data_IF_194294220793
#
_entry.id   IF_194294220793
#
_cell.length_a   1.000
_cell.length_b   1.000
_cell.length_c   1.000
_cell.angle_alpha   90.00
_cell.angle_beta   90.00
_cell.angle_gamma   90.00
#
_symmetry.space_group_name_H-M   'P 1'
#
loop_
_entity.id
_entity.type
_entity.pdbx_description
1 polymer ?
#
# COMPACT_ATOMS: atom_id res chain seq x y z
N UNK A 1 28.51 -16.65 -0.36
CA UNK A 1 27.98 -15.22 0.23
C UNK A 1 26.46 -14.96 -0.67
N UNK A 2 25.94 -15.42 -1.73
CA UNK A 2 25.21 -15.21 -2.80
C UNK A 2 24.17 -16.17 -2.94
N UNK A 3 23.98 -17.08 -2.08
CA UNK A 3 22.92 -18.05 -1.84
C UNK A 3 22.00 -17.62 -1.02
N UNK A 4 22.18 -16.74 -0.11
CA UNK A 4 21.38 -15.76 1.33
C UNK A 4 20.78 -14.87 0.26
N UNK A 5 21.26 -13.97 -0.77
CA UNK A 5 21.04 -13.06 -0.83
C UNK A 5 19.40 -13.30 -1.85
N UNK A 6 19.37 -14.30 -2.62
CA UNK A 6 18.62 -14.76 -3.46
C UNK A 6 17.35 -15.44 -2.84
N UNK A 7 17.40 -15.92 -1.52
CA UNK A 7 16.67 -16.60 -0.77
C UNK A 7 15.92 -15.18 -0.09
N UNK A 8 16.60 -14.16 0.53
CA UNK A 8 16.36 -12.67 1.42
C UNK A 8 15.32 -12.04 0.09
N UNK A 9 15.61 -11.99 -0.91
CA UNK A 9 14.66 -11.43 -2.53
C UNK A 9 13.41 -12.21 -2.20
N UNK A 10 13.96 -13.70 -2.71
CA UNK A 10 12.46 -14.74 -2.58
C UNK A 10 11.34 -14.01 -1.73
N UNK A 11 11.85 -14.21 -0.06
CA UNK A 11 11.31 -14.60 0.55
C UNK A 11 10.06 -12.34 1.02
N UNK A 12 11.21 -11.67 0.76
CA UNK A 12 10.45 -9.94 0.50
C UNK A 12 9.33 -9.60 -0.82
N UNK A 13 9.91 -10.92 -1.54
CA UNK A 13 8.67 -10.47 -3.13
C UNK A 13 7.69 -11.11 -2.71
N UNK A 14 7.71 -12.70 -1.88
CA UNK A 14 6.69 -13.51 -1.71
C UNK A 14 5.69 -12.41 -0.52
N UNK A 15 6.36 -12.11 0.20
CA UNK A 15 5.40 -10.89 1.23
C UNK A 15 5.05 -9.93 0.43
N UNK A 16 5.36 -9.36 -0.50
CA UNK A 16 4.60 -8.25 -1.50
C UNK A 16 3.67 -8.55 -2.31
N UNK A 17 3.91 -9.48 -2.59
CA UNK A 17 2.80 -10.70 -3.20
C UNK A 17 1.51 -10.78 -2.50
N UNK A 18 1.66 -11.38 -1.25
CA UNK A 18 0.94 -11.73 -0.32
C UNK A 18 -0.15 -10.46 -0.04
N UNK A 19 0.76 -9.66 0.41
CA UNK A 19 0.12 -8.19 0.71
C UNK A 19 -0.56 -7.96 -0.20
N UNK A 20 -0.62 -7.70 -1.64
CA UNK A 20 -1.20 -7.02 -3.32
C UNK A 20 -2.53 -8.14 -3.11
N UNK A 21 -2.63 -9.15 -2.77
CA UNK A 21 -3.46 -10.25 -3.19
C UNK A 21 -4.36 -10.22 -2.45
N UNK A 22 -3.91 -9.85 -0.96
CA UNK A 22 -5.17 -9.94 0.39
C UNK A 22 -5.96 -8.56 0.31
N UNK A 23 -5.43 -7.33 -0.46
CA UNK A 23 -5.70 -6.17 -0.66
C UNK A 23 -6.66 -6.06 -1.85
N UNK A 24 -6.30 -6.91 -2.83
CA UNK A 24 -7.02 -7.15 -4.20
C UNK A 24 -8.58 -7.73 -3.60
N UNK A 25 -8.39 -8.72 -2.37
CA UNK A 25 -9.80 -9.59 -2.07
C UNK A 25 -10.64 -8.80 -1.03
N UNK A 26 -10.10 -8.10 -0.19
CA UNK A 26 -10.80 -7.05 0.69
C UNK A 26 -11.53 -6.20 -0.44
N UNK A 27 -10.75 -5.21 -1.23
CA UNK A 27 -11.23 -4.49 -2.24
C UNK A 27 -12.23 -5.06 -3.00
N UNK A 28 -12.07 -6.22 -3.90
CA UNK A 28 -13.00 -6.42 -4.68
C UNK A 28 -14.19 -6.91 -3.69
N UNK A 29 -14.30 -7.27 -2.78
CA UNK A 29 -15.48 -7.61 -1.35
C UNK A 29 -16.10 -6.36 -1.03
N UNK A 30 -15.08 -5.36 -0.93
CA UNK A 30 -16.14 -3.66 -0.58
C UNK A 30 -16.89 -3.05 -1.92
N UNK A 31 -16.37 -3.92 -3.11
CA UNK A 31 -16.97 -2.99 -4.24
C UNK A 31 -18.31 -4.02 -4.50
N UNK A 32 -18.31 -5.61 -4.09
CA UNK A 32 -19.62 -6.12 -4.61
C UNK A 32 -20.35 -5.73 -3.44
N UNK A 33 -20.11 -5.28 -1.88
CA UNK A 33 -21.28 -5.51 -0.84
C UNK A 33 -21.84 -4.00 -0.77
N UNK A 34 -21.37 -2.64 -1.55
CA UNK A 34 -22.09 -1.62 -1.74
C UNK A 34 -22.36 -0.64 -3.11
N UNK A 35 -21.84 -1.48 -4.29
CA UNK A 35 -21.60 -0.57 -5.77
C UNK A 35 -20.79 0.43 -5.60
N UNK A 36 -20.75 0.96 -6.91
CA UNK A 36 -19.72 1.42 -7.10
C UNK A 36 -19.54 2.68 -6.38
N UNK A 37 -20.45 4.04 -6.26
CA UNK A 37 -20.39 4.76 -5.62
C UNK A 37 -19.92 5.09 -3.76
N UNK A 38 -20.24 3.86 -3.30
CA UNK A 38 -19.77 3.28 -2.24
C UNK A 38 -18.60 2.64 -2.50
N UNK A 39 -18.23 2.12 -2.78
CA UNK A 39 -16.02 1.49 -3.36
C UNK A 39 -15.40 2.97 -3.40
N UNK A 40 -15.88 3.81 -4.47
CA UNK A 40 -15.29 4.55 -4.55
C UNK A 40 -15.09 5.97 -3.09
N UNK A 41 -16.54 6.03 -2.28
CA UNK A 41 -16.08 6.98 -1.29
C UNK A 41 -15.51 5.82 -0.28
N UNK A 42 -14.79 4.71 -0.63
CA UNK A 42 -14.61 3.83 0.45
C UNK A 42 -13.08 3.73 0.42
N UNK A 43 -12.54 4.10 -0.90
CA UNK A 43 -11.32 3.79 -1.43
C UNK A 43 -10.63 5.62 -0.93
N UNK A 44 -11.31 6.30 -1.35
CA UNK A 44 -10.80 7.67 -1.25
C UNK A 44 -10.85 7.48 0.26
N UNK A 45 -11.31 7.20 1.31
CA UNK A 45 -11.12 7.41 2.68
C UNK A 45 -10.01 6.72 3.57
N UNK A 46 -9.83 5.50 2.58
CA UNK A 46 -8.96 4.33 2.85
C UNK A 46 -7.23 5.40 2.24
N UNK A 47 -7.39 5.52 1.34
CA UNK A 47 -6.27 6.48 1.21
C UNK A 47 -5.69 7.61 1.72
N UNK A 48 -7.23 8.94 1.87
CA UNK A 48 -6.82 9.95 3.02
C UNK A 48 -6.21 9.38 4.55
N UNK A 49 -6.44 8.30 4.81
CA UNK A 49 -6.59 8.22 6.20
C UNK A 49 -5.10 7.12 6.26
N UNK A 50 -4.85 6.06 5.32
CA UNK A 50 -3.22 5.96 5.26
C UNK A 50 -2.19 7.26 4.90
N UNK A 51 -2.24 7.78 4.04
CA UNK A 51 -1.45 9.18 4.42
C UNK A 51 -1.24 9.78 5.24
N UNK A 52 -2.36 9.76 5.96
CA UNK A 52 -2.54 10.87 7.00
C UNK A 52 -1.50 10.14 7.41
N UNK A 53 -1.96 8.62 8.32
CA UNK A 53 -1.20 8.00 9.09
C UNK A 53 0.30 8.00 8.92
N UNK A 54 0.98 7.51 7.88
CA UNK A 54 2.03 7.93 7.53
C UNK A 54 3.03 8.88 7.45
N UNK A 55 2.06 9.93 7.22
CA UNK A 55 3.14 11.41 7.65
C UNK A 55 3.02 11.97 9.21
N UNK A 56 1.58 11.51 9.72
CA UNK A 56 1.31 12.00 11.53
C UNK A 56 2.29 10.78 12.28
N UNK A 57 1.71 9.41 12.42
CA UNK A 57 2.08 8.30 13.01
C UNK A 57 3.41 7.16 12.60
N UNK A 58 3.97 7.00 11.49
CA UNK A 58 4.97 6.89 11.27
C UNK A 58 6.30 7.47 11.72
N UNK A 59 7.03 6.67 12.72
CA UNK A 59 7.96 6.76 13.55
C UNK A 59 9.40 5.87 13.07
N UNK A 60 10.23 6.29 12.38
CA UNK A 60 11.62 5.83 11.99
C UNK A 60 12.34 5.88 12.82
N UNK A 61 12.75 4.88 14.02
CA UNK A 61 13.61 5.06 14.78
C UNK A 61 15.09 4.87 14.44
N UNK A 62 15.84 6.12 14.51
CA UNK A 62 17.17 5.77 14.33
C UNK A 62 17.66 6.05 12.85
N UNK A 63 16.72 7.10 12.36
CA UNK A 63 16.85 7.52 10.85
C UNK A 63 16.70 8.91 10.84
N UNK A 64 17.42 9.50 10.24
CA UNK A 64 17.79 11.21 9.93
C UNK A 64 16.01 11.50 9.35
N UNK A 65 16.21 12.74 9.51
CA UNK A 65 14.85 13.54 9.09
C UNK A 65 14.92 13.81 7.59
N UNK A 66 15.79 13.49 6.74
CA UNK A 66 15.73 13.45 5.58
C UNK A 66 15.35 12.19 4.73
N UNK A 67 16.20 11.02 5.18
CA UNK A 67 15.69 10.05 5.31
C UNK A 67 14.24 9.46 5.09
N UNK A 68 13.67 9.70 7.08
CA UNK A 68 12.25 9.88 7.26
C UNK A 68 11.37 10.30 5.98
N UNK A 69 11.55 11.58 5.60
CA UNK A 69 10.78 12.26 5.04
C UNK A 69 10.91 11.14 3.86
N UNK A 70 11.87 10.90 2.58
CA UNK A 70 11.62 10.23 1.39
C UNK A 70 10.96 9.05 1.92
N UNK A 71 10.98 8.19 3.09
CA UNK A 71 10.04 6.94 3.21
C UNK A 71 9.25 7.39 3.26
N UNK A 72 8.74 8.51 4.08
CA UNK A 72 6.75 8.77 4.06
C UNK A 72 6.55 9.42 2.42
N UNK A 73 7.05 9.92 2.00
CA UNK A 73 7.07 10.35 0.48
C UNK A 73 6.37 8.76 -0.44
N UNK A 74 7.79 7.90 -0.13
CA UNK A 74 7.67 6.33 -0.99
C UNK A 74 6.37 5.95 -0.38
N UNK A 75 6.01 5.78 0.61
CA UNK A 75 5.29 5.05 1.18
C UNK A 75 4.01 5.69 0.68
N UNK A 76 3.66 6.82 0.78
CA UNK A 76 2.70 7.33 0.67
C UNK A 76 2.02 7.32 -0.97
N UNK A 77 3.15 7.86 -1.62
CA UNK A 77 3.11 7.62 -3.12
C UNK A 77 2.88 6.18 -3.42
N UNK A 78 3.27 4.88 -3.02
CA UNK A 78 2.99 3.43 -2.97
C UNK A 78 1.56 3.00 -3.00
N UNK A 79 0.36 3.73 -1.50
CA UNK A 79 -0.78 3.78 -1.15
C UNK A 79 -1.40 4.28 -2.42
N UNK A 80 -1.29 5.70 -3.04
CA UNK A 80 -2.03 5.81 -3.99
C UNK A 80 -1.99 5.16 -5.54
N UNK A 81 -0.85 4.72 -5.56
CA UNK A 81 -0.63 4.11 -6.51
C UNK A 81 -1.49 2.79 -6.57
N UNK A 82 -1.16 1.78 -5.72
CA UNK A 82 -1.92 0.65 -5.15
C UNK A 82 -3.62 1.24 -5.09
N UNK A 83 -3.91 2.16 -4.86
CA UNK A 83 -5.53 2.37 -4.51
C UNK A 83 -5.72 2.75 -5.90
N UNK A 84 -5.83 3.17 -6.59
CA UNK A 84 -5.99 3.61 -8.00
C UNK A 84 -5.52 2.85 -8.76
N UNK A 85 -4.92 1.40 -8.94
CA UNK A 85 -4.71 0.58 -9.64
C UNK A 85 -6.18 -0.32 -9.52
N UNK A 86 -7.28 -0.30 -8.53
CA UNK A 86 -8.19 -1.08 -8.09
C UNK A 86 -9.33 -0.49 -9.15
N UNK A 87 -9.22 0.98 -8.93
CA UNK A 87 -10.37 2.11 -9.94
C UNK A 87 -10.04 1.78 -11.22
N UNK A 88 -8.84 1.72 -11.71
CA UNK A 88 -9.34 1.82 -12.94
C UNK A 88 -8.29 0.26 -14.10
N UNK A 89 -9.10 -0.62 -12.98
CA UNK A 89 -9.11 -2.05 -13.80
C UNK A 89 -10.82 -2.47 -14.60
N UNK A 90 -10.90 -1.41 -15.20
CA UNK A 90 -12.22 -1.64 -16.41
C UNK A 90 -12.22 -1.02 -17.78
N UNK A 91 -11.17 -1.98 -18.07
CA UNK A 91 -10.49 -1.85 -19.31
C UNK A 91 -11.05 -3.46 -19.86
#
# INVERSE_FOLDING_TARGET
>A
MTENTGEIQAINTAWQIAIQEILRMVIRDMYHTGGEQAFMDHIKRIEEGAVDSIYTDLRLRGTDEWTEMLVKEKASNFVTTLLTSFTFDRA
#
